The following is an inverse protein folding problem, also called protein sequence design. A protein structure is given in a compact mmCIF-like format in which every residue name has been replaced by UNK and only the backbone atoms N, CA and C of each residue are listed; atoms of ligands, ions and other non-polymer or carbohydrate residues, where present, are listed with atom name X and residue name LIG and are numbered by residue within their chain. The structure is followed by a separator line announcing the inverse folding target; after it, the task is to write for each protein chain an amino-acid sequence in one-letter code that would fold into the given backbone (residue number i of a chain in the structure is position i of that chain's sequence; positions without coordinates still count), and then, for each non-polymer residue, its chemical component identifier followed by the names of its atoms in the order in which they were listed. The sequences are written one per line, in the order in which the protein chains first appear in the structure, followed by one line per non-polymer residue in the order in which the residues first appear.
data_IF_910246009817
#
_entry.id   IF_910246009817
#
_cell.length_a   1.000
_cell.length_b   1.000
_cell.length_c   1.000
_cell.angle_alpha   90.00
_cell.angle_beta   90.00
_cell.angle_gamma   90.00
#
_symmetry.space_group_name_H-M   'P 1'
#
loop_
_entity.id
_entity.type
_entity.pdbx_description
1 polymer ?
#
# COMPACT_ATOMS: atom_id res chain seq x y z
N UNK A 1 18.40 8.40 -11.96
CA UNK A 1 16.62 8.37 -11.63
C UNK A 1 15.63 8.71 -12.91
N UNK A 2 14.58 7.79 -13.39
CA UNK A 2 14.06 7.72 -14.45
C UNK A 2 13.14 9.09 -14.62
N UNK A 3 13.01 9.85 -15.81
CA UNK A 3 12.78 11.23 -16.36
C UNK A 3 10.94 10.95 -15.28
N UNK A 4 10.43 10.15 -15.60
CA UNK A 4 9.13 9.98 -15.08
C UNK A 4 9.18 9.81 -13.45
N UNK A 5 10.14 9.31 -12.50
CA UNK A 5 10.06 9.70 -11.11
C UNK A 5 10.23 11.34 -11.10
N UNK A 6 10.92 11.86 -11.54
CA UNK A 6 10.98 12.98 -11.93
C UNK A 6 10.19 14.00 -11.78
N UNK A 7 9.28 13.58 -13.26
CA UNK A 7 7.87 13.82 -13.26
C UNK A 7 6.60 14.19 -11.78
N UNK A 8 6.77 12.97 -11.71
CA UNK A 8 6.12 12.81 -10.81
C UNK A 8 6.55 13.65 -9.45
N UNK A 9 7.61 13.64 -8.77
CA UNK A 9 8.08 14.61 -7.53
C UNK A 9 7.99 15.45 -7.72
N UNK A 10 8.36 16.44 -9.24
CA UNK A 10 7.83 17.87 -9.06
C UNK A 10 7.09 18.49 -9.17
N UNK A 11 5.36 17.19 -10.19
CA UNK A 11 4.11 17.64 -10.36
C UNK A 11 2.97 16.94 -9.48
N UNK A 12 3.33 15.95 -8.74
CA UNK A 12 2.63 15.33 -8.13
C UNK A 12 2.71 15.90 -6.62
N UNK A 13 1.49 15.90 -5.89
CA UNK A 13 1.23 15.49 -4.41
C UNK A 13 0.90 14.27 -4.50
N UNK A 14 2.16 13.73 -3.77
CA UNK A 14 1.92 11.84 -3.68
C UNK A 14 1.13 12.02 -2.27
N UNK A 15 -0.31 11.23 -2.81
CA UNK A 15 -1.10 10.65 -1.86
C UNK A 15 0.02 9.32 -1.27
N UNK A 16 0.58 9.31 -0.09
CA UNK A 16 1.10 8.04 0.46
C UNK A 16 -0.01 7.05 1.19
N UNK A 17 -0.24 5.98 0.62
CA UNK A 17 -1.21 5.27 1.06
C UNK A 17 -2.12 5.14 2.40
N UNK A 18 -1.99 6.72 2.95
CA UNK A 18 -3.24 7.10 3.78
C UNK A 18 -3.75 8.04 3.00
N UNK A 19 -3.74 8.69 1.83
CA UNK A 19 -4.00 9.77 1.46
C UNK A 19 -3.58 11.13 2.00
N UNK A 20 -2.61 10.87 3.00
CA UNK A 20 -2.02 12.28 3.28
C UNK A 20 -1.24 12.87 1.89
N UNK A 21 -1.39 14.23 2.24
CA UNK A 21 -0.56 14.52 0.98
C UNK A 21 0.90 15.17 1.73
N UNK A 22 1.48 14.73 0.90
CA UNK A 22 3.15 15.01 1.52
C UNK A 22 3.81 16.01 0.82
N UNK A 23 4.09 17.20 1.15
CA UNK A 23 4.87 17.75 0.36
C UNK A 23 6.64 17.45 0.41
N UNK A 24 6.49 16.50 -0.12
CA UNK A 24 7.91 15.94 -0.81
C UNK A 24 8.46 16.49 -1.83
N UNK A 25 9.99 17.15 -1.61
CA UNK A 25 10.82 17.86 -2.68
C UNK A 25 11.33 16.51 -3.44
N UNK A 26 11.44 17.06 -4.96
CA UNK A 26 12.64 16.04 -5.67
C UNK A 26 14.15 15.88 -4.76
N UNK A 27 14.51 16.47 -4.34
CA UNK A 27 15.43 16.60 -3.71
C UNK A 27 15.45 15.78 -2.46
N UNK A 28 14.46 15.81 -1.53
CA UNK A 28 14.25 15.42 0.06
C UNK A 28 14.10 13.27 -0.58
N UNK A 29 13.06 13.03 -1.45
CA UNK A 29 12.99 12.19 -2.09
C UNK A 29 14.26 11.53 -3.26
N UNK A 30 15.16 12.45 -3.71
CA UNK A 30 16.43 11.70 -4.05
C UNK A 30 17.23 11.15 -2.93
N UNK A 31 17.55 11.89 -1.97
CA UNK A 31 18.02 11.20 -0.84
C UNK A 31 17.97 10.18 0.29
N UNK A 32 16.56 9.74 0.20
CA UNK A 32 15.76 8.72 0.77
C UNK A 32 16.17 7.91 -0.20
N UNK A 33 16.03 8.11 -1.22
CA UNK A 33 16.53 6.83 -2.29
C UNK A 33 17.59 6.18 -2.54
N UNK A 34 18.81 7.47 -1.92
CA UNK A 34 20.52 7.27 -1.99
C UNK A 34 20.60 6.66 -0.68
N UNK A 35 19.77 6.70 1.08
CA UNK A 35 20.02 6.34 1.71
C UNK A 35 19.76 4.92 1.80
N UNK A 36 17.92 4.91 1.07
CA UNK A 36 17.91 3.13 0.54
C UNK A 36 19.14 2.12 -0.21
N UNK A 37 19.25 2.83 -1.35
CA UNK A 37 20.90 2.56 -2.18
C UNK A 37 21.84 2.29 -1.09
N UNK A 38 22.16 3.05 -0.62
CA UNK A 38 23.09 2.67 0.34
C UNK A 38 23.35 1.63 1.56
N UNK A 39 21.89 1.58 1.79
CA UNK A 39 21.69 -0.32 3.09
C UNK A 39 21.03 -1.18 2.37
N UNK A 40 21.26 -1.33 0.77
CA UNK A 40 20.91 -2.57 0.11
C UNK A 40 19.57 -2.93 -0.55
N UNK A 41 18.55 -1.71 0.45
CA UNK A 41 17.27 -2.06 -0.12
C UNK A 41 16.88 -1.56 -1.39
N UNK A 42 17.34 -0.49 -2.03
CA UNK A 42 17.32 -0.42 -3.51
C UNK A 42 18.83 -1.11 -4.38
N UNK A 43 18.26 -2.45 -5.42
CA UNK A 43 19.38 -2.35 -6.47
C UNK A 43 19.47 -1.05 -7.67
N UNK A 44 20.72 -1.28 -8.20
CA UNK A 44 20.85 -0.19 -9.22
C UNK A 44 21.65 -1.15 -9.96
N UNK A 45 21.37 -0.89 -11.48
CA UNK A 45 21.87 -1.80 -12.49
C UNK A 45 22.24 -1.13 -13.97
N UNK A 46 22.96 -1.08 -14.70
CA UNK A 46 22.78 -0.72 -15.90
C UNK A 46 21.78 -1.68 -16.75
N UNK A 47 22.29 -3.04 -16.63
CA UNK A 47 21.01 -3.79 -17.27
C UNK A 47 20.20 -4.55 -16.35
N UNK A 48 19.42 -4.81 -17.10
CA UNK A 48 17.95 -6.12 -16.62
C UNK A 48 18.63 -7.43 -15.65
N UNK A 49 19.54 -7.92 -16.41
CA UNK A 49 20.29 -8.92 -15.75
C UNK A 49 21.25 -8.84 -15.12
N UNK A 50 21.99 -7.82 -14.83
CA UNK A 50 22.40 -7.33 -13.32
C UNK A 50 21.17 -6.73 -12.61
N UNK A 51 20.43 -6.52 -13.13
CA UNK A 51 19.43 -6.09 -11.21
C UNK A 51 18.41 -7.21 -11.14
N UNK A 52 18.58 -8.52 -12.14
CA UNK A 52 17.97 -9.72 -11.52
C UNK A 52 19.14 -10.26 -10.52
N UNK A 53 20.66 -10.42 -11.10
CA UNK A 53 21.42 -11.14 -10.10
C UNK A 53 21.60 -10.28 -8.86
N UNK A 54 21.41 -9.06 -8.37
CA UNK A 54 21.75 -8.05 -7.42
C UNK A 54 20.45 -8.86 -6.37
N UNK A 55 19.06 -8.89 -7.26
CA UNK A 55 18.31 -9.23 -6.51
C UNK A 55 18.28 -11.00 -5.88
N UNK A 56 18.86 -11.95 -6.51
CA UNK A 56 18.56 -13.39 -6.65
C UNK A 56 17.90 -13.65 -7.12
N UNK A 57 17.60 -13.64 -8.36
CA UNK A 57 16.63 -13.41 -9.27
C UNK A 57 16.77 -14.14 -11.02
N UNK A 58 16.57 -15.33 -11.20
CA UNK A 58 16.93 -15.85 -12.32
C UNK A 58 16.76 -14.87 -13.19
N UNK A 59 17.27 -13.85 -14.65
CA UNK A 59 17.86 -13.26 -15.45
C UNK A 59 16.33 -13.57 -16.27
N UNK A 60 15.83 -14.28 -16.57
CA UNK A 60 14.73 -14.97 -17.74
C UNK A 60 13.93 -13.93 -17.29
N UNK A 61 13.17 -13.95 -15.84
CA UNK A 61 12.01 -13.55 -15.05
C UNK A 61 11.83 -12.00 -15.55
N UNK A 62 12.41 -11.02 -15.19
CA UNK A 62 12.46 -10.29 -14.93
C UNK A 62 12.54 -9.27 -16.57
N UNK A 63 13.22 -9.93 -17.02
CA UNK A 63 14.04 -9.44 -18.82
C UNK A 63 12.20 -9.51 -19.37
N UNK A 64 11.57 -10.96 -19.50
CA UNK A 64 10.07 -11.15 -20.04
C UNK A 64 9.18 -9.84 -19.32
N UNK A 65 8.99 -9.64 -18.00
CA UNK A 65 8.29 -8.52 -17.36
C UNK A 65 8.63 -7.50 -17.93
N UNK A 66 9.45 -6.90 -18.11
CA UNK A 66 10.45 -5.43 -18.73
C UNK A 66 9.83 -5.68 -19.98
N UNK A 67 10.17 -6.43 -21.00
CA UNK A 67 9.76 -6.67 -22.37
C UNK A 67 7.83 -6.57 -22.84
N UNK A 68 7.36 -7.15 -21.66
CA UNK A 68 6.06 -7.32 -21.09
C UNK A 68 5.39 -6.13 -21.08
N UNK A 69 5.73 -5.60 -20.59
CA UNK A 69 5.79 -3.54 -20.25
C UNK A 69 5.64 -2.64 -21.17
N UNK A 70 7.00 -3.10 -21.70
CA UNK A 70 7.42 -2.13 -22.75
C UNK A 70 6.60 -2.24 -24.06
N UNK A 71 6.26 -3.36 -24.21
CA UNK A 71 4.63 -3.85 -25.48
C UNK A 71 3.71 -3.28 -25.39
N UNK A 72 3.44 -3.30 -24.16
CA UNK A 72 1.86 -2.84 -23.56
C UNK A 72 2.21 -1.34 -23.80
N UNK A 73 3.03 -0.65 -23.41
CA UNK A 73 3.67 0.53 -23.36
C UNK A 73 3.42 1.10 -24.86
N UNK A 74 3.84 0.30 -25.66
CA UNK A 74 4.28 0.51 -27.12
C UNK A 74 2.82 0.69 -27.75
N UNK A 75 1.57 -0.62 -27.28
CA UNK A 75 0.61 -0.45 -28.06
C UNK A 75 -0.48 0.48 -27.06
N UNK A 76 0.19 0.98 -26.03
CA UNK A 76 -1.29 2.05 -25.64
C UNK A 76 -2.08 1.25 -25.16
N UNK A 77 -2.15 -0.05 -24.49
CA UNK A 77 -3.39 -0.71 -23.54
C UNK A 77 -2.32 -2.11 -22.77
N UNK A 78 -2.86 -2.04 -21.99
CA UNK A 78 -2.29 -2.91 -20.68
C UNK A 78 -3.48 -4.30 -20.83
N UNK A 79 -3.20 -4.93 -21.70
CA UNK A 79 -4.73 -6.34 -21.48
C UNK A 79 -4.20 -7.24 -20.35
N UNK A 80 -3.33 -7.08 -19.53
CA UNK A 80 -3.27 -8.11 -18.42
C UNK A 80 -3.84 -7.14 -16.86
N UNK A 81 -3.98 -6.35 -16.86
CA UNK A 81 -4.12 -5.61 -15.65
C UNK A 81 -5.08 -4.54 -16.17
N UNK A 82 -5.27 -4.00 -16.91
CA UNK A 82 -6.35 -3.07 -17.77
C UNK A 82 -5.87 -1.81 -17.12
N UNK A 83 -4.18 -1.48 -16.66
CA UNK A 83 -4.01 -0.05 -16.54
C UNK A 83 -4.35 0.64 -18.20
N UNK A 84 -4.78 2.07 -17.53
CA UNK A 84 -5.11 3.19 -18.40
C UNK A 84 -3.95 3.74 -18.93
N UNK A 85 -3.90 3.71 -20.27
CA UNK A 85 -2.73 3.86 -21.39
C UNK A 85 -1.79 5.27 -20.78
N UNK A 86 -2.40 6.08 -20.07
CA UNK A 86 -1.67 7.33 -19.97
C UNK A 86 -1.31 7.17 -18.49
N UNK A 87 -0.96 5.64 -18.25
CA UNK A 87 0.05 5.95 -16.57
C UNK A 87 0.88 4.90 -17.07
N UNK A 88 0.92 4.33 -18.15
CA UNK A 88 1.77 3.46 -19.07
C UNK A 88 3.32 4.19 -19.18
N UNK A 89 4.30 3.38 -18.65
CA UNK A 89 5.39 4.00 -19.15
C UNK A 89 6.54 2.39 -19.20
N UNK A 90 7.38 3.23 -20.51
CA UNK A 90 8.81 2.55 -21.01
C UNK A 90 9.83 2.10 -19.94
N UNK A 91 10.16 0.90 -19.92
CA UNK A 91 11.61 0.70 -19.20
C UNK A 91 12.64 0.43 -20.02
N UNK A 92 13.31 1.14 -20.41
CA UNK A 92 14.11 1.57 -21.62
C UNK A 92 15.35 2.18 -21.17
N UNK A 93 15.70 2.68 -20.61
CA UNK A 93 16.73 3.61 -20.17
C UNK A 93 17.44 3.71 -18.71
N UNK A 94 19.11 3.14 -18.73
CA UNK A 94 19.62 3.28 -17.51
C UNK A 94 19.71 3.77 -16.93
N UNK A 95 20.46 4.18 -15.38
CA UNK A 95 20.33 2.68 -15.00
C UNK A 95 18.73 2.77 -14.68
N UNK A 96 18.80 1.20 -14.09
CA UNK A 96 17.68 0.46 -13.18
C UNK A 96 17.56 0.43 -11.81
N UNK A 97 16.49 0.68 -11.57
CA UNK A 97 15.79 0.68 -10.00
C UNK A 97 15.09 -0.64 -9.91
N UNK A 98 15.45 -1.26 -8.84
CA UNK A 98 14.52 -2.07 -8.07
C UNK A 98 14.57 -2.54 -6.52
N UNK A 99 13.28 -2.52 -6.30
CA UNK A 99 13.25 -2.77 -5.27
C UNK A 99 12.47 -3.73 -4.26
N UNK A 100 13.53 -4.38 -3.40
CA UNK A 100 12.86 -6.00 -2.95
C UNK A 100 11.58 -5.44 -1.65
N UNK A 101 9.69 -5.75 -2.54
CA UNK A 101 8.84 -5.32 -1.48
C UNK A 101 8.98 -6.71 -0.98
N UNK A 102 8.09 -6.90 0.48
CA UNK A 102 7.44 -7.78 1.19
C UNK A 102 5.96 -7.65 1.57
N UNK A 103 5.44 -8.73 2.19
CA UNK A 103 3.94 -7.68 2.70
C UNK A 103 3.88 -7.88 3.76
N UNK A 104 3.44 -6.73 4.20
CA UNK A 104 3.42 -5.76 5.33
C UNK A 104 1.73 -5.93 5.68
N UNK A 105 1.79 -5.88 6.89
CA UNK A 105 0.17 -5.92 7.46
C UNK A 105 0.11 -4.23 8.62
N UNK A 106 -0.70 -3.38 7.40
CA UNK A 106 -1.52 -2.44 8.11
C UNK A 106 -2.15 -2.40 9.54
N UNK A 107 -3.21 -2.84 8.90
CA UNK A 107 -4.47 -3.17 10.00
C UNK A 107 -5.47 -4.33 9.62
N UNK A 108 -5.99 -5.12 10.42
CA UNK A 108 -7.01 -6.12 10.18
C UNK A 108 -8.67 -5.03 9.43
N UNK A 109 -8.97 -5.77 8.24
CA UNK A 109 -10.24 -5.13 7.55
C UNK A 109 -11.67 -5.89 8.29
N UNK A 110 -11.36 -7.11 8.38
CA UNK A 110 -12.25 -8.06 8.81
C UNK A 110 -12.17 -8.59 10.09
N UNK A 111 -11.59 -8.20 11.21
CA UNK A 111 -11.82 -8.54 12.61
C UNK A 111 -12.75 -9.52 13.38
N UNK A 112 -12.62 -8.94 14.46
CA UNK A 112 -14.26 -10.17 14.89
C UNK A 112 -15.34 -8.92 14.68
N UNK A 113 -16.47 -10.58 14.28
CA UNK A 113 -17.36 -9.66 14.25
C UNK A 113 -18.44 -8.71 15.39
N UNK A 114 -18.83 -8.15 15.26
CA UNK A 114 -19.87 -7.77 16.45
C UNK A 114 -21.44 -6.71 15.69
N UNK A 115 -21.85 -6.47 17.21
CA UNK A 115 -23.05 -6.38 16.82
C UNK A 115 -23.23 -4.32 17.16
N UNK A 116 -24.35 -3.90 17.00
CA UNK A 116 -24.37 -2.84 17.31
C UNK A 116 -24.06 -2.08 18.64
N UNK A 117 -24.40 -3.04 19.71
CA UNK A 117 -23.89 -2.39 20.83
C UNK A 117 -22.03 -3.36 21.56
N UNK A 118 -22.00 -3.18 20.26
CA UNK A 118 -19.83 -3.46 20.41
C UNK A 118 -19.83 -4.99 21.02
N UNK A 119 -20.27 -5.66 20.93
CA UNK A 119 -20.38 -6.92 21.91
C UNK A 119 -20.19 -7.94 20.50
N UNK A 120 -18.67 -9.00 20.60
CA UNK A 120 -18.66 -9.96 19.63
C UNK A 120 -19.60 -10.59 19.41
N UNK A 121 -20.10 -11.50 18.50
CA UNK A 121 -21.24 -12.27 18.34
C UNK A 121 -20.43 -13.63 17.34
N UNK A 122 -21.10 -14.70 18.02
CA UNK A 122 -21.18 -16.09 17.61
C UNK A 122 -21.41 -16.23 15.93
N UNK A 123 -20.84 -17.67 15.91
CA UNK A 123 -21.69 -17.44 14.04
C UNK A 123 -22.85 -17.70 13.98
N UNK A 124 -24.24 -18.20 14.91
CA UNK A 124 -25.51 -16.97 14.79
C UNK A 124 -26.08 -16.23 14.66
N UNK A 125 -24.55 -14.72 15.23
CA UNK A 125 -24.93 -13.94 15.57
C UNK A 125 -25.58 -13.54 16.53
N UNK A 126 -25.10 -14.68 17.68
CA UNK A 126 -25.74 -14.35 19.41
C UNK A 126 -24.79 -13.34 20.28
N UNK A 127 -24.92 -12.72 20.64
CA UNK A 127 -23.65 -11.90 21.43
C UNK A 127 -23.23 -12.90 22.82
N UNK A 128 -21.81 -12.75 22.79
CA UNK A 128 -21.03 -13.38 23.43
C UNK A 128 -21.48 -12.14 24.65
N UNK A 129 -21.53 -12.96 25.75
CA UNK A 129 -21.74 -12.14 27.10
C UNK A 129 -20.92 -11.59 27.79
N UNK A 130 -20.52 -9.75 27.84
CA UNK A 130 -19.12 -9.50 28.58
C UNK A 130 -17.85 -9.43 27.63
N UNK A 131 -17.97 -9.70 26.19
CA UNK A 131 -17.10 -9.73 25.42
C UNK A 131 -16.98 -8.32 24.44
N UNK A 132 -16.86 -7.44 24.72
CA UNK A 132 -16.53 -6.21 23.90
C UNK A 132 -15.78 -5.94 23.00
N UNK A 133 -15.64 -5.49 21.35
CA UNK A 133 -14.41 -5.12 20.78
C UNK A 133 -14.50 -4.09 20.31
N UNK A 134 -12.92 -3.51 20.17
CA UNK A 134 -13.51 -1.71 19.77
C UNK A 134 -11.76 -2.12 18.70
N UNK A 135 -11.86 -0.98 18.44
CA UNK A 135 -10.38 -0.47 17.22
C UNK A 135 -10.48 -1.57 16.30
N UNK A 136 -9.02 -1.54 15.97
CA UNK A 136 -9.23 -2.23 14.56
C UNK A 136 -9.23 -3.79 14.68
N UNK A 137 -9.30 -4.15 15.71
CA UNK A 137 -9.53 -5.34 15.95
C UNK A 137 -11.01 -6.11 15.83
N UNK A 138 -12.10 -4.98 15.74
CA UNK A 138 -13.75 -5.39 15.57
C UNK A 138 -13.97 -5.33 13.69
N UNK A 139 -14.60 -6.42 13.61
CA UNK A 139 -14.61 -6.68 12.44
C UNK A 139 -16.17 -5.69 11.75
N UNK A 140 -16.19 -5.82 10.13
CA UNK A 140 -17.45 -5.56 9.57
C UNK A 140 -17.47 -4.23 9.76
N UNK A 141 -16.49 -3.13 9.73
CA UNK A 141 -16.84 -2.25 9.25
C UNK A 141 -16.38 -1.76 7.90
N UNK A 142 -15.09 -1.98 7.33
CA UNK A 142 -14.55 -1.27 6.16
C UNK A 142 -14.87 -2.12 4.69
N UNK A 143 -15.61 -3.20 4.80
CA UNK A 143 -16.10 -3.82 3.76
C UNK A 143 -15.30 -5.22 2.79
N UNK A 144 -14.58 -5.34 3.30
CA UNK A 144 -13.05 -5.91 2.73
C UNK A 144 -12.43 -4.74 2.05
N UNK A 145 -12.22 -3.47 2.37
CA UNK A 145 -11.63 -2.31 1.42
C UNK A 145 -11.27 -1.46 2.70
N UNK A 146 -9.78 -0.87 2.06
CA UNK A 146 -9.23 0.34 3.42
C UNK A 146 -9.56 1.75 2.75
N UNK A 147 -10.18 2.37 3.24
CA UNK A 147 -10.77 3.74 2.72
C UNK A 147 -9.91 5.10 2.71
N UNK A 148 -9.00 4.88 1.58
CA UNK A 148 -7.80 5.51 1.98
C UNK A 148 -7.76 7.40 1.54
N UNK A 149 -9.09 7.11 0.62
CA UNK A 149 -9.07 8.26 0.78
C UNK A 149 -10.04 9.32 1.46
N UNK A 150 -10.47 8.52 2.85
CA UNK A 150 -10.64 9.09 3.95
C UNK A 150 -10.16 9.11 5.31
N UNK A 151 -9.23 9.80 5.66
CA UNK A 151 -8.26 9.94 6.44
C UNK A 151 -8.33 9.67 7.96
N UNK A 152 -7.74 9.16 9.00
CA UNK A 152 -8.34 9.36 10.58
C UNK A 152 -9.28 8.37 10.90
N UNK A 153 -10.05 7.54 9.86
CA UNK A 153 -10.93 6.45 10.31
C UNK A 153 -10.75 5.50 11.07
N UNK A 154 -9.42 5.04 11.43
CA UNK A 154 -8.99 3.77 12.48
C UNK A 154 -8.76 4.32 13.77
N UNK A 155 -7.88 5.58 14.08
CA UNK A 155 -7.93 6.78 14.96
C UNK A 155 -9.30 7.04 15.56
N UNK A 156 -9.74 7.73 14.75
CA UNK A 156 -11.51 8.30 15.12
C UNK A 156 -12.70 6.62 15.42
N UNK A 157 -12.30 5.76 14.63
CA UNK A 157 -13.28 4.76 15.15
C UNK A 157 -12.68 3.89 16.42
N UNK A 158 -11.51 3.86 16.87
CA UNK A 158 -11.39 2.91 18.27
C UNK A 158 -11.26 4.53 19.04
N UNK A 159 -11.08 5.29 19.44
CA UNK A 159 -11.61 6.89 19.84
C UNK A 159 -13.03 6.74 20.57
N UNK A 160 -13.86 7.11 19.44
CA UNK A 160 -15.56 6.93 19.22
C UNK A 160 -16.22 5.40 20.01
N UNK A 161 -15.54 4.42 19.28
CA UNK A 161 -16.29 3.02 19.64
C UNK A 161 -15.50 2.90 21.52
N UNK A 162 -14.27 3.15 21.99
CA UNK A 162 -14.00 2.79 23.20
C UNK A 162 -14.24 4.09 24.06
N UNK A 163 -14.76 5.14 23.63
CA UNK A 163 -15.71 5.84 24.37
C UNK A 163 -17.30 5.53 24.84
N UNK A 164 -17.94 4.86 23.58
CA UNK A 164 -19.31 4.45 23.55
C UNK A 164 -19.30 3.44 24.73
N UNK A 165 -18.40 2.24 24.44
CA UNK A 165 -18.54 1.15 25.36
C UNK A 165 -17.99 1.64 26.75
N UNK A 166 -17.30 2.22 26.88
CA UNK A 166 -16.85 2.87 28.01
C UNK A 166 -18.06 3.41 28.78
N UNK A 167 -19.14 4.04 28.09
CA UNK A 167 -20.32 4.83 28.62
C UNK A 167 -21.27 3.72 29.11
N UNK A 168 -21.44 2.62 28.01
CA UNK A 168 -22.25 1.66 28.39
C UNK A 168 -21.96 0.47 29.52
N UNK A 169 -21.14 0.88 29.63
CA UNK A 169 -20.50 -0.31 30.71
C UNK A 169 -20.65 0.24 32.10
N UNK A 170 -20.40 1.96 31.90
CA UNK A 170 -20.53 2.09 33.50
C UNK A 170 -22.12 2.93 34.00
N UNK A 171 -22.96 2.44 32.84
CA UNK A 171 -24.50 2.84 33.60
C UNK A 171 -24.94 1.57 33.77
N UNK A 172 -24.25 0.44 33.87
CA UNK A 172 -25.12 -0.68 34.44
C UNK A 172 -24.34 -0.70 35.77
#
# INVERSE_FOLDING_TARGET
MDASFAYTCETCVFPFDNGAPTNMTLEAAKGINEGLIQNGYIVVADTIEELAEGLGLPAATPKKTVERQNENYDAGVDPDFGKDAHRLSAIRTAPFYDVRTSGYMLCTLDGITINENFQAVDDNGKAIEGLYVTGIDSGSYYAHTYPNMSTGHCCGRSVTFGRMIGKTLAAK
#
